data_IF_677712543269
#
_entry.id   IF_677712543269
#
_cell.length_a   1.000
_cell.length_b   1.000
_cell.length_c   1.000
_cell.angle_alpha   90.00
_cell.angle_beta   90.00
_cell.angle_gamma   90.00
#
_symmetry.space_group_name_H-M   'P 1'
#
loop_
_entity.id
_entity.type
_entity.pdbx_description
1 polymer ?
#
# COMPACT_ATOMS: atom_id res chain seq x y z
N UNK A 1 -7.51 -19.20 -0.50
CA UNK A 1 -6.50 -18.88 -0.82
C UNK A 1 -5.70 -20.16 -1.28
N UNK A 2 -5.39 -20.88 -0.77
CA UNK A 2 -4.48 -22.62 -1.66
C UNK A 2 -5.16 -22.77 -3.03
N UNK A 3 -5.79 -22.68 -2.79
CA UNK A 3 -7.08 -22.89 -4.21
C UNK A 3 -7.12 -22.35 -5.13
N UNK A 4 -6.44 -20.92 -4.89
CA UNK A 4 -6.77 -19.87 -5.99
C UNK A 4 -5.24 -19.50 -6.90
N UNK A 5 -4.08 -19.64 -6.05
CA UNK A 5 -3.34 -19.36 -6.23
C UNK A 5 -2.59 -19.85 -7.16
N UNK A 6 -2.81 -20.59 -7.86
CA UNK A 6 -1.68 -21.07 -9.09
C UNK A 6 -2.79 -20.29 -9.80
N UNK A 7 -3.97 -19.54 -9.58
CA UNK A 7 -4.76 -18.36 -11.22
C UNK A 7 -3.93 -17.08 -10.72
N UNK A 8 -3.71 -16.57 -9.84
CA UNK A 8 -2.81 -15.34 -8.98
C UNK A 8 -1.55 -15.36 -10.06
N UNK A 9 -0.99 -13.90 -10.21
CA UNK A 9 0.05 -13.35 -10.30
C UNK A 9 0.28 -13.11 -12.20
N UNK A 10 -1.58 -12.81 -12.45
CA UNK A 10 -1.56 -12.19 -14.00
C UNK A 10 -2.41 -10.96 -13.82
N UNK A 11 -2.88 -10.44 -12.42
CA UNK A 11 -2.61 -8.79 -12.54
C UNK A 11 -1.65 -7.95 -12.37
N UNK A 12 -1.51 -6.98 -12.56
CA UNK A 12 -0.73 -5.82 -12.19
C UNK A 12 -1.37 -5.04 -11.22
N UNK A 13 -0.54 -5.22 -9.80
CA UNK A 13 -1.11 -5.17 -8.90
C UNK A 13 -0.11 -3.14 -8.32
N UNK A 14 -0.84 -2.05 -8.34
CA UNK A 14 -0.43 -0.77 -8.18
C UNK A 14 -0.85 -0.26 -7.07
N UNK A 15 0.09 -0.03 -6.34
CA UNK A 15 -0.03 0.76 -5.17
C UNK A 15 -0.32 2.40 -5.07
N UNK A 16 -1.21 3.09 -4.84
CA UNK A 16 -0.96 4.27 -4.50
C UNK A 16 -1.28 4.92 -3.46
N UNK A 17 0.09 5.92 -2.67
CA UNK A 17 -0.10 6.35 -1.39
C UNK A 17 0.93 8.07 -1.98
N UNK A 18 0.97 8.07 -0.81
CA UNK A 18 1.31 10.09 -0.84
C UNK A 18 0.53 10.90 0.61
N UNK A 19 0.84 12.37 1.06
CA UNK A 19 0.06 12.69 2.27
C UNK A 19 -0.99 12.64 2.17
N UNK A 20 -2.01 12.90 3.42
CA UNK A 20 -3.58 12.93 3.15
C UNK A 20 -3.62 14.45 2.52
N UNK A 21 -4.92 14.57 1.80
CA UNK A 21 -5.13 15.69 1.09
C UNK A 21 -4.59 15.43 -0.21
N UNK A 22 -3.66 14.95 -0.56
CA UNK A 22 -2.39 14.71 -2.25
C UNK A 22 -3.54 14.76 -2.98
N UNK A 23 -5.07 14.19 -2.50
CA UNK A 23 -6.01 13.70 -4.05
C UNK A 23 -5.78 11.99 -5.03
N UNK A 24 -4.84 11.54 -3.78
CA UNK A 24 -5.10 9.84 -4.34
C UNK A 24 -5.97 9.64 -4.55
N UNK A 25 -7.53 9.42 -3.98
CA UNK A 25 -8.79 8.76 -4.56
C UNK A 25 -8.94 9.23 -5.48
N UNK A 26 -9.01 10.78 -5.89
CA UNK A 26 -9.36 11.46 -7.48
C UNK A 26 -8.36 10.48 -8.39
N UNK A 27 -6.80 10.79 -7.63
CA UNK A 27 -6.32 9.94 -9.13
C UNK A 27 -6.77 8.70 -9.30
N UNK A 28 -7.43 7.89 -8.49
CA UNK A 28 -7.95 6.46 -8.26
C UNK A 28 -8.35 6.51 -9.02
N UNK A 29 -9.43 7.41 -9.20
CA UNK A 29 -10.88 7.21 -9.94
C UNK A 29 -10.79 7.61 -11.28
N UNK A 30 -9.87 8.31 -11.79
CA UNK A 30 -9.33 9.06 -13.08
C UNK A 30 -8.46 8.17 -13.89
N UNK A 31 -7.73 7.19 -13.16
CA UNK A 31 -7.36 6.28 -13.68
C UNK A 31 -7.71 5.01 -13.83
N UNK A 32 -8.47 4.82 -12.92
CA UNK A 32 -9.78 3.83 -12.91
C UNK A 32 -10.18 3.78 -14.09
N UNK A 33 -11.04 4.78 -14.47
CA UNK A 33 -11.67 5.04 -15.93
C UNK A 33 -10.92 4.87 -16.96
N UNK A 34 -9.69 5.58 -17.12
CA UNK A 34 -8.86 5.21 -18.06
C UNK A 34 -8.41 3.98 -18.14
N UNK A 35 -8.23 3.01 -17.46
CA UNK A 35 -7.71 1.35 -17.53
C UNK A 35 -9.56 0.94 -18.27
N UNK A 36 -10.19 1.02 -17.66
CA UNK A 36 -12.04 0.85 -17.95
C UNK A 36 -12.42 0.77 -19.10
N UNK A 37 -11.78 2.32 -19.88
CA UNK A 37 -12.32 2.72 -21.44
C UNK A 37 -11.20 1.59 -21.81
N UNK A 38 -10.04 1.45 -21.84
CA UNK A 38 -8.66 0.36 -22.58
C UNK A 38 -9.84 -0.75 -22.38
N UNK A 39 -10.81 -1.28 -21.76
CA UNK A 39 -11.54 -2.27 -22.00
C UNK A 39 -11.12 -3.47 -20.83
N UNK A 40 -10.03 -2.56 -19.84
CA UNK A 40 -9.27 -3.53 -18.53
C UNK A 40 -10.86 -3.90 -17.72
N UNK A 41 -10.53 -5.02 -16.66
CA UNK A 41 -11.11 -5.38 -15.53
C UNK A 41 -9.90 -5.46 -14.67
N UNK A 42 -10.80 -4.16 -13.49
CA UNK A 42 -10.04 -3.08 -12.60
C UNK A 42 -10.70 -3.62 -11.25
N UNK A 43 -9.87 -4.03 -10.24
CA UNK A 43 -10.36 -3.82 -8.53
C UNK A 43 -9.57 -2.92 -8.07
N UNK A 44 -10.08 -2.31 -7.06
CA UNK A 44 -9.84 -0.92 -6.22
C UNK A 44 -9.73 -1.07 -4.87
N UNK A 45 -9.18 -1.28 -4.21
CA UNK A 45 -8.92 -1.48 -2.30
C UNK A 45 -8.53 -0.85 -2.10
N UNK A 46 -9.27 -0.06 -1.51
CA UNK A 46 -9.36 1.00 -0.31
C UNK A 46 -8.78 1.04 0.45
N UNK A 47 -7.83 1.30 1.55
CA UNK A 47 -7.47 1.15 2.84
C UNK A 47 -7.21 2.03 3.94
N UNK A 48 -8.36 1.89 4.52
CA UNK A 48 -8.87 3.01 5.51
C UNK A 48 -9.02 2.96 7.16
N UNK A 49 -8.19 3.66 7.92
CA UNK A 49 -8.23 3.87 9.10
C UNK A 49 -9.41 3.01 9.65
N UNK A 50 -9.03 2.20 10.99
CA UNK A 50 -10.20 1.42 11.59
C UNK A 50 -11.32 2.39 12.24
N UNK A 51 -12.32 2.80 12.42
CA UNK A 51 -13.13 3.14 12.94
C UNK A 51 -12.80 3.22 14.50
N UNK A 52 -13.15 3.88 15.76
CA UNK A 52 -12.45 3.87 17.16
C UNK A 52 -13.72 2.59 17.65
N UNK A 53 -14.76 3.36 17.00
CA UNK A 53 -16.16 2.74 17.82
C UNK A 53 -16.72 1.83 17.03
N UNK A 54 -16.73 1.20 15.75
CA UNK A 54 -16.81 0.54 15.01
C UNK A 54 -16.34 -1.27 14.32
N UNK A 55 -14.90 -0.49 14.59
CA UNK A 55 -13.44 -1.86 14.11
C UNK A 55 -13.58 -1.80 12.50
N UNK A 56 -14.48 -0.81 12.05
CA UNK A 56 -14.90 -0.90 10.40
C UNK A 56 -14.64 -0.12 10.06
N UNK A 57 -14.04 -0.01 8.39
CA UNK A 57 -13.55 1.04 7.54
C UNK A 57 -14.61 2.22 7.50
N UNK A 58 -14.07 3.58 7.29
CA UNK A 58 -14.34 4.85 7.15
C UNK A 58 -15.05 5.09 6.16
N UNK A 59 -16.29 4.79 5.32
CA UNK A 59 -17.17 4.91 4.41
C UNK A 59 -16.85 5.95 3.36
N UNK A 60 -15.71 6.55 3.76
CA UNK A 60 -15.53 7.96 2.43
C UNK A 60 -15.61 7.36 1.10
N UNK A 61 -14.55 6.74 0.66
CA UNK A 61 -14.31 6.69 -0.42
C UNK A 61 -15.32 6.08 -1.37
N UNK A 62 -16.07 5.24 -0.78
CA UNK A 62 -17.01 4.60 -1.88
C UNK A 62 -17.78 5.32 -2.37
N UNK A 63 -18.40 6.98 -1.51
CA UNK A 63 -19.47 7.41 -1.96
C UNK A 63 -18.67 8.34 -2.83
N UNK A 64 -17.54 8.76 -3.49
CA UNK A 64 -16.96 9.15 -3.85
C UNK A 64 -16.79 8.46 -5.75
N UNK A 65 -16.75 7.20 -5.46
CA UNK A 65 -16.49 6.58 -6.61
C UNK A 65 -18.33 5.73 -7.03
N UNK A 66 -18.95 6.32 -7.02
CA UNK A 66 -20.39 6.00 -6.75
C UNK A 66 -20.48 5.59 -8.29
N UNK A 67 -20.21 6.30 -9.44
CA UNK A 67 -20.34 5.65 -10.70
C UNK A 67 -19.78 4.47 -11.49
N UNK A 68 -18.54 4.59 -10.77
CA UNK A 68 -17.56 3.56 -10.96
C UNK A 68 -17.96 2.12 -10.43
N UNK A 69 -19.02 2.21 -9.46
CA UNK A 69 -18.90 1.14 -7.99
C UNK A 69 -20.24 0.26 -9.33
N UNK A 70 -21.08 1.31 -10.07
CA UNK A 70 -22.36 0.22 -10.98
C UNK A 70 -21.51 -0.42 -11.79
N UNK A 71 -20.33 0.25 -12.31
CA UNK A 71 -19.74 -1.04 -13.83
C UNK A 71 -19.52 -2.19 -13.50
N UNK A 72 -19.53 -3.21 -14.22
CA UNK A 72 -19.73 -4.40 -14.12
C UNK A 72 -17.97 -5.28 -14.21
N UNK A 73 -17.29 -4.12 -14.89
CA UNK A 73 -15.73 -4.40 -15.21
C UNK A 73 -15.40 -3.76 -13.77
N UNK A 74 -15.72 -2.64 -12.39
CA UNK A 74 -15.27 -2.50 -11.74
C UNK A 74 -15.68 -2.73 -10.23
N UNK A 75 -14.76 -3.48 -9.69
CA UNK A 75 -14.91 -4.16 -7.99
C UNK A 75 -13.97 -2.90 -7.02
N UNK A 76 -14.78 -2.55 -6.60
CA UNK A 76 -14.33 -1.23 -5.13
C UNK A 76 -14.80 -2.22 -4.13
N UNK A 77 -13.65 -1.91 -3.22
CA UNK A 77 -13.97 -2.28 -1.67
C UNK A 77 -12.95 -1.51 -0.55
N UNK A 78 -13.46 -1.20 0.23
CA UNK A 78 -12.82 -0.43 1.59
C UNK A 78 -12.86 -1.35 2.31
N UNK A 79 -11.27 -1.77 2.70
CA UNK A 79 -10.93 -2.12 4.41
C UNK A 79 -10.22 -1.68 5.17
N UNK A 80 -10.27 -1.94 6.49
CA UNK A 80 -9.86 -0.88 7.37
C UNK A 80 -8.41 -1.96 7.98
N UNK A 81 -8.16 -1.09 8.99
CA UNK A 81 -6.43 -1.49 8.98
C UNK A 81 -6.26 -2.67 10.20
N UNK A 82 -7.72 -2.24 11.09
CA UNK A 82 -8.41 -2.65 12.00
C UNK A 82 -7.17 -3.47 12.98
N UNK A 83 -6.32 -2.27 13.35
CA UNK A 83 -5.46 -1.79 14.31
C UNK A 83 -3.94 -3.18 14.39
N UNK A 84 -4.02 -3.89 13.49
CA UNK A 84 -2.59 -4.49 13.05
C UNK A 84 -1.28 -2.95 13.36
N UNK A 85 -0.20 -3.84 14.63
CA UNK A 85 0.82 -2.93 14.40
C UNK A 85 1.29 -3.37 13.25
N UNK A 86 1.20 -2.78 11.71
CA UNK A 86 2.04 -2.64 10.62
C UNK A 86 1.61 -2.72 9.64
N UNK A 87 0.30 -2.12 9.51
CA UNK A 87 -0.10 -1.66 7.79
C UNK A 87 -0.95 -2.60 7.28
N UNK A 88 -1.02 -2.96 6.27
CA UNK A 88 -2.03 -3.88 5.32
C UNK A 88 -2.78 -5.15 5.53
N UNK A 89 -3.36 -5.00 6.72
CA UNK A 89 -4.44 -6.11 6.69
C UNK A 89 -4.26 -7.41 6.07
N UNK A 90 -3.90 -8.38 6.35
CA UNK A 90 -4.25 -10.22 5.66
C UNK A 90 -5.28 -9.83 4.44
N UNK A 91 -6.53 -9.66 5.15
CA UNK A 91 -7.51 -9.71 4.45
C UNK A 91 -7.46 -8.09 3.40
N UNK A 92 -6.88 -7.84 3.68
CA UNK A 92 -6.49 -6.56 1.85
C UNK A 92 -5.57 -7.48 1.45
N UNK A 93 -4.69 -8.23 1.37
CA UNK A 93 -3.76 -9.06 0.34
C UNK A 93 -4.26 -10.63 0.12
N UNK A 94 -5.21 -10.60 0.66
CA UNK A 94 -6.29 -11.99 0.33
C UNK A 94 -7.14 -11.67 -0.33
N UNK A 95 -7.91 -10.10 -0.56
CA UNK A 95 -8.53 -9.56 -1.18
C UNK A 95 -7.77 -8.90 -2.53
N UNK A 96 -6.64 -8.85 -3.00
CA UNK A 96 -5.92 -8.03 -4.37
C UNK A 96 -5.72 -9.96 -4.93
N UNK A 97 -5.53 -10.61 -3.87
CA UNK A 97 -4.99 -12.20 -4.49
C UNK A 97 -6.45 -13.10 -4.66
N UNK A 98 -7.10 -12.78 -4.37
CA UNK A 98 -9.03 -13.19 -4.93
C UNK A 98 -9.02 -12.35 -6.18
N UNK A 99 -9.06 -10.96 -6.51
CA UNK A 99 -9.02 -10.55 -7.68
C UNK A 99 -8.48 -10.96 -8.80
N UNK A 100 -7.28 -10.79 -8.39
CA UNK A 100 -6.06 -11.27 -9.42
C UNK A 100 -6.67 -12.41 -10.23
N UNK A 101 -7.57 -13.87 -8.98
CA UNK A 101 -7.53 -14.66 -9.54
C UNK A 101 -9.15 -14.68 -9.88
N UNK A 102 -9.51 -13.94 -10.00
CA UNK A 102 -10.89 -13.48 -10.63
C UNK A 102 -11.03 -13.04 -12.00
N UNK A 103 -9.40 -12.62 -12.06
CA UNK A 103 -9.23 -12.53 -13.78
C UNK A 103 -8.89 -10.46 -14.06
N UNK A 104 -9.17 -10.05 -12.87
CA UNK A 104 -8.78 -8.64 -13.09
C UNK A 104 -7.80 -8.57 -13.56
N UNK A 105 -7.03 -7.30 -14.58
CA UNK A 105 -5.79 -7.13 -15.24
C UNK A 105 -5.56 -6.12 -14.32
N UNK A 106 -5.56 -5.31 -13.48
CA UNK A 106 -5.28 -4.20 -12.80
C UNK A 106 -5.83 -4.22 -11.25
N UNK A 107 -5.01 -4.26 -10.55
CA UNK A 107 -5.94 -4.11 -9.22
C UNK A 107 -4.81 -2.55 -8.38
N UNK A 108 -5.53 -2.21 -7.82
CA UNK A 108 -4.83 -0.22 -7.49
C UNK A 108 -5.36 -0.92 -5.68
N UNK A 109 -4.34 -0.61 -4.79
CA UNK A 109 -4.45 -0.45 -3.68
C UNK A 109 -4.17 0.89 -3.32
N UNK A 110 -5.29 1.79 -2.92
CA UNK A 110 -5.04 3.06 -2.38
C UNK A 110 -4.74 3.07 -0.54
N UNK A 111 -3.79 3.39 0.04
CA UNK A 111 -3.73 4.15 0.93
C UNK A 111 -4.15 5.25 2.04
N UNK A 112 -4.64 5.57 2.89
CA UNK A 112 -5.12 6.91 3.46
C UNK A 112 -3.75 7.88 3.83
N UNK A 113 -3.01 7.56 3.57
CA UNK A 113 -1.75 8.11 3.47
C UNK A 113 -1.03 8.67 5.18
N UNK A 114 -1.48 8.13 5.99
CA UNK A 114 -0.79 8.06 7.48
C UNK A 114 -0.42 6.64 8.16
N UNK A 115 1.00 6.88 8.37
CA UNK A 115 1.52 6.02 9.29
C UNK A 115 2.47 5.05 8.27
N UNK A 116 2.53 3.83 8.71
CA UNK A 116 3.58 2.52 8.06
C UNK A 116 2.46 1.95 6.97
N UNK A 117 1.03 1.77 7.41
CA UNK A 117 0.88 1.65 6.17
C UNK A 117 1.12 2.13 4.13
N UNK A 118 2.06 3.34 4.21
CA UNK A 118 2.72 3.43 3.27
C UNK A 118 3.77 2.92 3.33
N UNK A 119 4.52 2.29 3.68
CA UNK A 119 5.49 1.58 3.65
C UNK A 119 5.19 0.31 2.75
N UNK A 120 4.18 -0.16 3.38
CA UNK A 120 3.18 -1.76 3.42
C UNK A 120 2.94 -1.72 1.68
N UNK A 121 2.48 -1.12 1.77
CA UNK A 121 1.59 -0.77 -0.03
C UNK A 121 2.88 -1.65 -0.72
N UNK A 122 3.84 -0.64 -1.04
CA UNK A 122 4.98 -0.92 -1.72
C UNK A 122 5.78 -2.41 -1.31
N UNK A 123 5.49 -3.13 0.10
CA UNK A 123 5.98 -4.25 -0.20
C UNK A 123 4.87 -5.60 -0.60
N UNK A 124 3.47 -5.21 -0.74
CA UNK A 124 2.59 -5.65 -2.14
C UNK A 124 2.48 -5.11 -3.14
N UNK A 125 2.51 -3.90 -3.89
CA UNK A 125 2.34 -3.43 -5.11
C UNK A 125 3.92 -4.16 -6.22
N UNK A 126 3.35 -4.36 -7.49
CA UNK A 126 4.04 -4.63 -7.95
C UNK A 126 4.74 -2.88 -8.50
N UNK A 127 3.72 -2.31 -8.65
CA UNK A 127 4.27 -0.79 -8.88
C UNK A 127 3.79 0.37 -7.84
N UNK A 128 4.54 0.99 -7.26
CA UNK A 128 4.43 1.97 -6.08
C UNK A 128 4.40 3.33 -6.70
N UNK A 129 3.02 3.83 -6.45
CA UNK A 129 3.05 5.26 -7.06
C UNK A 129 2.73 6.28 -5.85
N UNK A 130 3.91 7.45 -5.92
CA UNK A 130 4.04 8.35 -4.42
C UNK A 130 3.53 9.37 -4.89
N UNK A 131 2.11 9.70 -4.83
CA UNK A 131 1.60 11.09 -4.37
C UNK A 131 1.93 12.39 -3.83
N UNK A 132 2.35 13.45 -4.54
CA UNK A 132 3.01 14.63 -3.89
C UNK A 132 1.84 15.96 -4.30
N UNK A 133 2.12 16.98 -3.90
CA UNK A 133 1.33 18.39 -3.91
C UNK A 133 2.64 20.16 -4.14
N UNK A 134 2.07 20.38 -4.44
CA UNK A 134 2.80 21.62 -4.49
C UNK A 134 2.49 22.68 -2.92
N UNK A 135 3.69 22.68 -2.47
CA UNK A 135 3.29 23.80 -1.14
C UNK A 135 3.51 23.36 -0.05
N UNK A 136 3.62 22.13 -0.13
CA UNK A 136 3.69 21.15 1.41
C UNK A 136 5.10 20.83 1.49
N UNK A 137 6.03 21.53 1.82
CA UNK A 137 7.45 22.06 2.21
C UNK A 137 8.08 20.88 3.60
N UNK A 138 6.69 20.64 4.59
CA UNK A 138 7.13 20.35 5.61
C UNK A 138 7.03 18.34 5.18
N UNK A 139 5.95 18.12 4.13
CA UNK A 139 5.83 16.41 3.73
C UNK A 139 6.80 16.48 2.85
N UNK A 140 7.72 16.70 2.06
CA UNK A 140 8.62 16.77 1.41
C UNK A 140 9.81 16.67 2.43
N UNK A 141 10.05 16.98 3.76
CA UNK A 141 10.93 16.20 4.68
C UNK A 141 10.61 15.27 5.53
N UNK A 142 9.37 15.13 5.55
CA UNK A 142 8.51 13.54 6.42
C UNK A 142 9.16 12.61 5.35
N UNK A 143 8.93 12.74 3.48
CA UNK A 143 9.21 11.67 2.75
C UNK A 143 10.72 11.42 2.59
N UNK A 144 12.17 12.30 3.29
CA UNK A 144 12.89 12.04 3.21
C UNK A 144 13.19 10.21 4.29
N UNK A 145 12.67 10.33 4.69
CA UNK A 145 12.76 8.84 5.64
C UNK A 145 12.36 7.88 5.12
N UNK A 146 12.57 7.55 3.86
CA UNK A 146 12.48 5.99 2.88
C UNK A 146 11.45 6.05 1.92
N UNK A 147 10.39 7.21 1.73
CA UNK A 147 9.40 7.06 0.65
C UNK A 147 10.03 7.31 -0.19
N UNK A 148 11.44 7.85 -0.35
CA UNK A 148 12.10 8.19 -1.86
C UNK A 148 12.48 6.88 -2.63
N UNK A 149 13.19 5.83 -1.49
CA UNK A 149 13.28 4.55 -1.78
C UNK A 149 12.51 3.08 -2.21
N UNK A 150 11.08 4.01 -2.29
CA UNK A 150 10.07 2.76 -2.67
C UNK A 150 9.06 3.38 -3.22
N UNK A 151 9.67 4.34 -4.16
CA UNK A 151 8.36 5.35 -5.27
C UNK A 151 9.03 4.41 -6.57
N UNK A 152 8.25 4.09 -7.43
CA UNK A 152 8.81 3.63 -8.25
C UNK A 152 7.97 4.63 -9.15
N UNK A 153 7.17 5.34 -9.35
CA UNK A 153 6.67 6.61 -10.06
C UNK A 153 6.28 7.65 -9.19
N UNK A 154 6.54 8.69 -9.46
CA UNK A 154 6.27 9.63 -8.47
C UNK A 154 5.57 10.99 -8.91
N UNK A 155 4.26 11.40 -8.73
CA UNK A 155 3.31 11.99 -9.18
C UNK A 155 3.41 13.65 -8.13
N UNK A 156 3.08 14.70 -8.74
CA UNK A 156 2.72 15.48 -8.49
C UNK A 156 1.25 16.01 -9.04
N UNK A 157 0.44 15.89 -8.17
CA UNK A 157 -0.80 16.06 -8.14
C UNK A 157 -1.49 17.57 -8.17
N UNK A 158 -2.39 18.14 -8.67
CA UNK A 158 -2.94 19.30 -8.40
C UNK A 158 -1.61 20.56 -8.63
N UNK A 159 -1.09 19.90 -10.56
CA UNK A 159 0.14 20.53 -10.65
C UNK A 159 -1.03 22.32 -11.23
N UNK A 160 -2.09 22.56 -11.49
CA UNK A 160 -2.42 23.56 -11.67
C UNK A 160 -1.97 24.94 -10.61
N UNK A 161 -1.73 24.25 -8.75
CA UNK A 161 -1.16 25.16 -8.51
C UNK A 161 0.28 25.49 -8.42
N UNK A 162 0.58 26.92 -7.43
CA UNK A 162 1.68 27.74 -7.45
C UNK A 162 2.94 26.80 -6.89
N UNK A 163 3.88 26.53 -7.52
CA UNK A 163 5.15 25.60 -6.90
C UNK A 163 5.33 24.72 -7.14
N UNK A 164 4.78 24.01 -8.22
CA UNK A 164 4.85 23.15 -8.94
C UNK A 164 6.47 22.95 -9.26
N UNK A 165 6.98 23.75 -9.99
CA UNK A 165 8.17 23.56 -10.91
C UNK A 165 9.16 23.58 -9.55
N UNK A 166 9.06 24.48 -8.23
CA UNK A 166 9.75 24.26 -7.47
C UNK A 166 9.65 23.13 -6.61
N UNK A 167 8.94 22.29 -6.46
CA UNK A 167 8.61 20.60 -5.91
C UNK A 167 9.29 20.05 -6.72
N UNK A 168 8.85 19.83 -8.26
CA UNK A 168 9.57 18.81 -9.29
C UNK A 168 11.35 19.05 -8.77
N UNK A 169 11.52 20.11 -9.22
CA UNK A 169 13.14 20.25 -8.99
C UNK A 169 13.72 19.67 -7.56
N UNK A 170 13.00 20.09 -6.51
CA UNK A 170 13.25 20.05 -5.11
C UNK A 170 13.30 17.66 -5.10
N UNK A 171 12.07 17.29 -5.74
CA UNK A 171 11.83 15.86 -5.87
C UNK A 171 13.01 15.44 -6.80
N UNK A 172 13.22 16.19 -8.22
CA UNK A 172 14.56 15.86 -8.60
C UNK A 172 15.97 15.58 -8.44
N UNK A 173 16.18 16.68 -7.01
CA UNK A 173 17.40 16.50 -6.51
C UNK A 173 17.63 15.47 -5.94
N UNK A 174 16.69 15.04 -4.83
CA UNK A 174 16.54 14.34 -3.47
C UNK A 174 16.32 12.81 -4.85
N UNK A 175 15.93 12.42 -5.46
CA UNK A 175 16.24 11.17 -6.45
C UNK A 175 17.62 11.38 -7.08
N UNK A 176 17.80 12.11 -7.49
CA UNK A 176 19.65 12.02 -8.07
C UNK A 176 20.95 11.35 -6.73
N UNK A 177 20.14 11.60 -5.64
CA UNK A 177 20.87 11.31 -4.40
C UNK A 177 20.69 9.53 -3.87
N UNK A 178 19.75 9.38 -4.01
CA UNK A 178 18.93 8.47 -3.73
C UNK A 178 19.69 6.74 -4.91
N UNK A 179 20.12 5.90 -4.06
CA UNK A 179 20.70 4.70 -4.87
C UNK A 179 19.86 3.72 -4.94
N UNK A 180 19.26 3.43 -5.91
CA UNK A 180 18.44 1.88 -6.46
C UNK A 180 19.39 1.07 -6.99
N UNK A 181 19.08 -0.17 -6.03
CA UNK A 181 19.89 -1.53 -6.51
C UNK A 181 19.52 -1.90 -8.01
N UNK A 182 17.90 -1.45 -8.55
CA UNK A 182 17.36 -1.67 -9.50
C UNK A 182 17.78 -0.98 -10.98
N UNK A 183 18.73 0.01 -10.49
CA UNK A 183 18.69 1.39 -11.52
C UNK A 183 17.65 1.41 -12.25
N UNK A 184 16.90 1.53 -11.71
CA UNK A 184 15.53 2.09 -12.52
C UNK A 184 15.31 3.87 -11.84
N UNK A 185 15.22 4.14 -12.95
CA UNK A 185 15.40 5.89 -12.72
C UNK A 185 13.86 6.34 -12.76
N UNK A 186 13.07 6.55 -11.37
CA UNK A 186 11.39 6.62 -11.37
C UNK A 186 10.90 8.11 -12.00
N UNK A 187 9.96 7.98 -12.91
CA UNK A 187 9.79 9.11 -13.34
C UNK A 187 8.66 9.83 -12.29
N UNK A 188 8.85 11.70 -12.79
CA UNK A 188 7.88 12.87 -12.19
C UNK A 188 6.99 12.56 -13.69
N UNK A 189 5.82 12.30 -12.83
CA UNK A 189 4.18 12.93 -13.46
C UNK A 189 3.42 13.90 -13.16
N UNK A 190 3.17 14.79 -14.16
CA UNK A 190 2.09 16.02 -13.40
C UNK A 190 0.63 15.75 -13.42
N UNK A 191 0.19 16.00 -12.78
CA UNK A 191 -1.60 15.92 -12.59
C UNK A 191 -2.14 16.78 -12.30
N UNK A 192 -3.63 16.82 -12.73
CA UNK A 192 -4.79 17.62 -12.43
C UNK A 192 -5.59 16.52 -12.50
N UNK A 193 -5.91 15.42 -11.48
CA UNK A 193 -6.64 14.38 -11.23
C UNK A 193 -8.10 15.30 -11.50
N UNK A 194 -8.62 16.23 -10.95
CA UNK A 194 -9.88 17.07 -11.30
C UNK A 194 -10.32 17.32 -12.49
N UNK A 195 -9.55 17.17 -13.38
CA UNK A 195 -9.09 17.72 -15.24
C UNK A 195 -8.97 16.52 -15.98
N UNK A 196 -8.98 15.36 -15.39
CA UNK A 196 -8.12 13.97 -15.53
C UNK A 196 -6.85 14.30 -16.33
N UNK A 197 -5.98 15.69 -16.25
CA UNK A 197 -4.82 15.66 -17.24
C UNK A 197 -3.54 15.09 -16.48
N UNK A 198 -2.98 14.86 -17.48
CA UNK A 198 -1.74 13.71 -17.32
C UNK A 198 -2.02 12.12 -16.72
N UNK A 199 -3.38 11.69 -16.51
CA UNK A 199 -3.45 10.56 -16.46
C UNK A 199 -2.72 9.70 -17.68
N UNK A 200 -2.84 9.79 -18.94
CA UNK A 200 -2.47 9.06 -19.47
C UNK A 200 -1.11 9.04 -19.58
N UNK A 201 -0.04 10.04 -18.76
CA UNK A 201 1.36 9.99 -19.33
C UNK A 201 1.33 8.74 -17.80
N UNK A 202 0.78 9.21 -16.45
CA UNK A 202 0.73 8.06 -15.21
C UNK A 202 0.72 6.90 -15.56
N UNK A 203 -0.38 6.37 -16.27
CA UNK A 203 -0.91 4.95 -17.03
C UNK A 203 0.60 4.21 -17.78
N UNK A 204 1.19 5.69 -18.54
CA UNK A 204 2.25 5.02 -19.45
C UNK A 204 3.47 4.51 -18.35
N UNK A 205 3.82 5.69 -17.60
CA UNK A 205 4.64 5.70 -16.54
C UNK A 205 4.68 4.25 -16.07
N UNK A 206 3.46 3.55 -15.22
CA UNK A 206 3.04 2.88 -14.57
C UNK A 206 3.00 1.51 -15.62
N UNK A 207 2.95 1.77 -16.71
CA UNK A 207 3.13 0.20 -17.92
C UNK A 207 4.79 -0.15 -17.90
N UNK A 208 5.63 1.07 -18.24
CA UNK A 208 7.31 1.24 -18.55
C UNK A 208 8.23 0.44 -17.21
N UNK A 209 7.51 0.94 -16.17
CA UNK A 209 8.04 0.34 -15.27
C UNK A 209 7.75 -1.51 -15.18
N UNK A 210 6.41 -1.73 -15.57
CA UNK A 210 5.93 -3.11 -15.80
C UNK A 210 6.87 -3.00 -16.69
N UNK A 211 6.89 -3.32 -17.69
CA UNK A 211 7.61 -3.71 -18.92
C UNK A 211 9.59 -3.90 -18.32
N UNK A 212 9.80 -2.90 -17.97
CA UNK A 212 11.27 -2.92 -17.20
C UNK A 212 11.51 -4.34 -15.93
N UNK A 213 10.23 -4.60 -15.34
CA UNK A 213 10.64 -5.53 -14.42
C UNK A 213 10.55 -6.86 -15.21
N UNK A 214 9.81 -6.89 -16.67
CA UNK A 214 9.69 -8.10 -17.10
C UNK A 214 11.20 -8.25 -17.82
N UNK A 215 11.11 -7.07 -18.41
CA UNK A 215 12.75 -6.89 -19.76
C UNK A 215 14.23 -7.40 -18.82
N UNK A 216 13.99 -6.90 -17.11
CA UNK A 216 15.01 -7.00 -16.60
C UNK A 216 15.45 -8.29 -16.02
N UNK A 217 14.29 -9.07 -16.01
CA UNK A 217 14.70 -10.73 -15.81
C UNK A 217 14.86 -11.21 -14.32
N UNK A 218 16.08 -10.91 -13.91
CA UNK A 218 16.27 -11.06 -12.25
C UNK A 218 15.64 -9.81 -11.30
N UNK A 219 15.74 -8.44 -11.79
CA UNK A 219 15.33 -7.31 -11.14
C UNK A 219 13.75 -7.56 -10.92
N UNK A 220 13.00 -8.14 -11.56
CA UNK A 220 11.25 -8.57 -11.51
C UNK A 220 11.31 -9.97 -10.80
N UNK A 221 11.65 -10.88 -10.50
CA UNK A 221 12.34 -11.99 -10.02
C UNK A 221 12.63 -11.61 -8.84
N UNK A 222 13.79 -10.69 -8.19
CA UNK A 222 13.78 -10.41 -7.20
C UNK A 222 12.84 -9.28 -6.46
N UNK A 223 12.14 -8.84 -7.04
CA UNK A 223 11.05 -8.18 -6.38
C UNK A 223 9.73 -9.13 -6.55
N UNK A 224 9.36 -9.68 -7.06
CA UNK A 224 8.36 -11.20 -6.29
C UNK A 224 9.28 -11.93 -5.52
N UNK A 225 10.11 -11.82 -5.32
CA UNK A 225 10.88 -12.66 -4.09
C UNK A 225 10.63 -11.96 -2.92
N UNK A 226 11.27 -10.67 -2.59
CA UNK A 226 10.95 -9.93 -1.85
C UNK A 226 9.39 -9.45 -1.38
N UNK A 227 8.38 -9.44 -1.89
CA UNK A 227 6.92 -9.72 -1.99
C UNK A 227 6.54 -10.88 -1.46
N UNK A 228 6.80 -11.99 -1.55
CA UNK A 228 6.88 -13.58 -1.43
C UNK A 228 7.39 -13.68 0.05
N UNK A 229 8.64 -13.00 0.29
CA UNK A 229 9.32 -13.35 1.58
C UNK A 229 8.75 -12.89 2.81
N UNK A 230 8.09 -11.08 2.20
CA UNK A 230 7.17 -10.28 3.15
C UNK A 230 6.07 -11.23 3.62
N UNK A 231 5.36 -11.58 2.66
CA UNK A 231 3.81 -11.91 3.09
C UNK A 231 4.36 -13.89 3.90
N UNK A 232 5.56 -14.41 3.63
CA UNK A 232 5.48 -15.72 4.32
C UNK A 232 6.22 -15.07 5.70
N UNK A 233 6.69 -14.01 5.87
CA UNK A 233 6.87 -13.42 7.64
C UNK A 233 5.81 -13.17 8.17
N UNK A 234 4.89 -12.63 6.94
CA UNK A 234 3.93 -11.61 8.31
C UNK A 234 2.76 -12.97 8.56
N UNK A 235 2.44 -14.14 7.43
CA UNK A 235 1.73 -15.18 7.63
C UNK A 235 1.93 -16.06 9.16
N UNK A 236 3.96 -16.22 8.70
CA UNK A 236 4.51 -17.00 10.33
C UNK A 236 4.53 -16.43 11.41
N UNK A 237 4.61 -14.83 11.57
CA UNK A 237 4.42 -14.59 12.77
C UNK A 237 2.71 -14.07 13.12
N UNK A 238 1.74 -14.23 12.26
CA UNK A 238 0.60 -14.18 12.68
C UNK A 238 0.11 -15.78 13.14
N UNK A 239 0.69 -16.68 12.78
CA UNK A 239 0.63 -18.31 12.84
C UNK A 239 1.00 -18.57 13.80
N UNK A 240 2.27 -18.49 14.86
CA UNK A 240 2.91 -18.48 15.62
C UNK A 240 2.36 -17.84 16.91
N UNK A 241 2.00 -16.52 16.88
CA UNK A 241 1.40 -15.64 17.92
C UNK A 241 0.15 -16.38 18.20
N UNK A 242 -0.64 -16.49 17.26
CA UNK A 242 -1.76 -17.52 17.07
C UNK A 242 -2.19 -18.30 17.97
N UNK A 243 -1.02 -19.28 17.23
CA UNK A 243 -0.87 -20.77 17.97
C UNK A 243 -0.28 -20.40 19.72
N UNK A 244 0.47 -19.95 19.65
CA UNK A 244 0.99 -19.37 20.97
C UNK A 244 0.04 -18.84 22.29
N UNK A 245 -0.94 -17.80 21.62
CA UNK A 245 -2.40 -17.51 22.43
C UNK A 245 -2.90 -18.57 22.49
N UNK A 246 -3.27 -19.61 21.47
CA UNK A 246 -4.53 -20.72 21.95
C UNK A 246 -3.94 -21.30 22.49
N UNK A 247 -2.95 -21.65 23.13
CA UNK A 247 -2.48 -22.82 24.43
C UNK A 247 -3.31 -22.25 25.75
N UNK A 248 -3.85 -23.38 26.33
CA UNK A 248 -3.93 -23.45 27.39
C UNK A 248 -3.76 -22.58 28.69
N UNK A 249 -4.05 -21.63 29.28
CA UNK A 249 -3.90 -20.74 30.11
C UNK A 249 -2.94 -19.70 29.92
N UNK A 250 -2.12 -19.51 28.52
CA UNK A 250 -1.70 -18.65 27.98
C UNK A 250 -1.17 -17.01 27.99
N UNK A 251 -3.28 -16.90 28.17
CA UNK A 251 -3.92 -15.71 27.86
C UNK A 251 -3.88 -15.30 29.47
N UNK A 252 -4.28 -16.19 30.36
CA UNK A 252 -4.59 -15.87 31.64
C UNK A 252 -2.75 -15.92 32.18
N UNK A 253 -2.08 -15.87 31.76
CA UNK A 253 -0.71 -15.53 32.38
C UNK A 253 -0.33 -14.68 31.75
N UNK A 254 -0.69 -14.07 30.52
CA UNK A 254 -0.35 -13.04 30.05
C UNK A 254 -1.10 -11.74 31.07
N UNK A 255 -2.28 -11.87 31.14
CA UNK A 255 -2.98 -10.92 32.16
C UNK A 255 -2.45 -10.79 33.67
N UNK A 256 -1.91 -11.53 33.85
CA UNK A 256 -0.99 -11.91 35.06
C UNK A 256 0.22 -11.20 35.10
N UNK A 257 0.97 -11.25 34.13
CA UNK A 257 2.37 -10.64 34.05
C UNK A 257 1.71 -9.00 33.44
N UNK A 258 0.80 -8.81 32.87
CA UNK A 258 0.40 -7.21 32.94
C UNK A 258 0.20 -6.46 34.15
N UNK A 259 -0.33 -7.09 35.25
CA UNK A 259 -0.53 -6.61 36.37
C UNK A 259 0.59 -6.87 36.81
N UNK A 260 1.90 -7.76 37.25
CA UNK A 260 2.78 -7.57 37.37
C UNK A 260 3.70 -6.46 37.19
N UNK A 261 3.96 -6.55 35.95
CA UNK A 261 4.84 -5.28 35.52
C UNK A 261 3.88 -3.97 36.14
N UNK A 262 2.61 -3.89 35.57
CA UNK A 262 1.80 -2.61 36.34
C UNK A 262 2.17 -2.22 37.56
N UNK A 263 2.54 -3.41 38.67
CA UNK A 263 2.64 -2.93 39.90
C UNK A 263 4.20 -3.04 40.08
N UNK A 264 4.75 -2.62 39.08
CA UNK A 264 6.25 -3.05 39.45
C UNK A 264 7.13 -4.00 39.78
N UNK A 265 6.22 -5.20 40.29
CA UNK A 265 6.83 -6.55 40.81
C UNK A 265 7.53 -7.55 39.42
N UNK A 266 7.53 -6.99 37.96
CA UNK A 266 8.22 -7.91 37.34
C UNK A 266 8.76 -7.00 35.68
N UNK A 267 9.11 -7.45 34.94
CA UNK A 267 9.63 -6.26 34.05
C UNK A 267 9.26 -7.30 32.34
N UNK A 268 9.45 -6.59 31.44
CA UNK A 268 8.73 -6.92 29.95
C UNK A 268 9.45 -8.45 29.67
N UNK A 269 10.69 -8.25 30.05
CA UNK A 269 11.84 -9.23 29.02
C UNK A 269 11.71 -10.27 30.03
N UNK A 270 11.63 -10.61 31.37
CA UNK A 270 11.76 -11.72 32.12
C UNK A 270 10.07 -12.35 31.91
N UNK A 271 9.04 -11.21 31.73
CA UNK A 271 8.08 -12.01 31.84
C UNK A 271 7.68 -12.80 29.71
N UNK A 272 8.26 -12.46 28.81
CA UNK A 272 8.54 -12.88 27.84
C UNK A 272 9.56 -14.14 27.97
N UNK A 273 10.02 -14.38 28.82
CA UNK A 273 11.24 -15.14 29.41
C UNK A 273 10.62 -16.47 29.66
N UNK A 274 9.62 -16.21 30.71
CA UNK A 274 8.56 -17.28 31.22
C UNK A 274 7.38 -17.04 30.76
N UNK A 275 6.72 -17.01 29.96
CA UNK A 275 5.64 -17.11 28.63
C UNK A 275 6.59 -18.06 27.43
N UNK A 276 7.34 -18.05 27.08
CA UNK A 276 8.02 -18.81 26.08
C UNK A 276 8.70 -19.93 26.79
N UNK A 277 9.04 -20.16 27.99
CA UNK A 277 9.10 -21.60 28.47
C UNK A 277 8.24 -22.19 27.88
N UNK A 278 8.90 -23.70 27.56
CA UNK A 278 7.74 -24.99 27.27
C UNK A 278 6.42 -25.62 27.83
#
# INVERSE_FOLDING_TARGET
>A
MKAIFPRTGKAQIIGITGAPGAGKSSLVDKLAYFYRDAGEKIGIVCVDPSSPFSGGAILGDRIRMATLGLDKNVFIRSMATRGNLGGLSRATVDAVSILDAAGYGKVIIETVGVGQDEVEIVKTADVSVVVLVPGMGDDIQAIKAGIMEIGDVFVINKADREGVLRTQKELEALLALAHRPDMWNPPIVRTIATESKGIDDLAKAIANYGEFLVNSGEVGLNRRKSIARWRLTELLQERLLSDFLGRKGTRDRLEEFAREIAEKKSDPYTAIEYLLEP
#
